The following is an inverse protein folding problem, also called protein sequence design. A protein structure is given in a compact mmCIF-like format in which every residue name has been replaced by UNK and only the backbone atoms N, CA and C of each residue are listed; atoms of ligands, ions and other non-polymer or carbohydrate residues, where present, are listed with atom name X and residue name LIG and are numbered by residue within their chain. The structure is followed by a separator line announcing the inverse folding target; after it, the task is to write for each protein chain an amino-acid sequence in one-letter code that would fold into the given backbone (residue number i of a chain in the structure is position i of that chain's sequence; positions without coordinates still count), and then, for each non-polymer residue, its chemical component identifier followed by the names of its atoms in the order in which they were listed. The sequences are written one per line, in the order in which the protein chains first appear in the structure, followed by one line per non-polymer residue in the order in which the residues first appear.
data_IF_780439938854
#
_entry.id   IF_780439938854
#
_cell.length_a   1.000
_cell.length_b   1.000
_cell.length_c   1.000
_cell.angle_alpha   90.00
_cell.angle_beta   90.00
_cell.angle_gamma   90.00
#
_symmetry.space_group_name_H-M   'P 1'
#
loop_
_entity.id
_entity.type
_entity.pdbx_description
1 polymer ?
#
# COMPACT_ATOMS: atom_id res chain seq x y z
N UNK A 1 -2.86 -23.11 -30.83
CA UNK A 1 -2.07 -23.66 -30.14
C UNK A 1 -0.38 -24.50 -30.49
N UNK A 2 0.15 -24.30 -31.36
CA UNK A 2 1.33 -24.10 -31.89
C UNK A 2 2.22 -23.20 -30.97
N UNK A 3 2.16 -21.80 -30.80
CA UNK A 3 2.48 -20.92 -29.99
C UNK A 3 2.56 -20.98 -28.73
N UNK A 4 1.68 -21.86 -27.71
CA UNK A 4 1.95 -22.20 -26.62
C UNK A 4 2.73 -22.88 -26.19
N UNK A 5 3.02 -23.42 -27.12
CA UNK A 5 3.68 -25.38 -26.61
C UNK A 5 5.33 -24.57 -27.29
N UNK A 6 5.24 -23.76 -28.49
CA UNK A 6 6.56 -22.94 -28.31
C UNK A 6 7.26 -22.41 -27.59
N UNK A 7 6.37 -21.27 -26.72
CA UNK A 7 6.56 -20.24 -26.00
C UNK A 7 7.35 -21.08 -25.11
N UNK A 8 6.50 -22.28 -24.53
CA UNK A 8 7.26 -23.22 -22.90
C UNK A 8 8.35 -23.72 -23.93
N UNK A 9 8.16 -24.03 -24.34
CA UNK A 9 9.43 -24.66 -24.99
C UNK A 9 10.66 -23.98 -24.89
N UNK A 10 10.93 -22.55 -25.58
CA UNK A 10 12.04 -21.99 -25.63
C UNK A 10 12.22 -21.35 -24.28
N UNK A 11 10.84 -21.00 -23.56
CA UNK A 11 11.21 -20.71 -22.29
C UNK A 11 10.42 -20.46 -21.09
N UNK A 12 10.67 -22.20 -20.75
CA UNK A 12 10.37 -22.69 -19.47
C UNK A 12 10.79 -22.31 -18.22
N UNK A 13 11.62 -21.46 -17.99
CA UNK A 13 11.80 -21.25 -16.70
C UNK A 13 11.33 -19.31 -16.45
N UNK A 14 10.64 -18.65 -17.14
CA UNK A 14 10.36 -17.96 -17.29
C UNK A 14 9.84 -17.10 -16.30
N UNK A 15 9.82 -16.31 -15.30
CA UNK A 15 9.20 -15.91 -13.93
C UNK A 15 8.89 -14.43 -13.85
N UNK A 16 9.12 -13.60 -15.13
CA UNK A 16 8.93 -12.25 -15.27
C UNK A 16 8.49 -11.97 -16.50
N UNK A 17 7.36 -10.92 -16.79
CA UNK A 17 7.16 -10.72 -18.36
C UNK A 17 6.86 -9.13 -18.31
N UNK A 18 6.96 -8.89 -19.45
CA UNK A 18 6.54 -7.55 -19.58
C UNK A 18 6.32 -7.55 -20.87
N UNK A 19 4.32 -7.35 -20.96
CA UNK A 19 4.47 -8.14 -22.73
C UNK A 19 3.28 -6.75 -22.76
N UNK A 20 3.81 -5.88 -24.04
CA UNK A 20 2.74 -5.26 -24.70
C UNK A 20 2.20 -6.34 -26.02
N UNK A 21 1.15 -6.88 -25.66
CA UNK A 21 0.37 -7.73 -27.00
C UNK A 21 -1.46 -7.97 -26.56
N UNK A 22 -1.92 -8.10 -27.79
CA UNK A 22 -3.26 -8.00 -27.58
C UNK A 22 -3.80 -8.49 -26.53
N UNK A 23 -5.02 -8.59 -25.85
CA UNK A 23 -5.28 -9.01 -24.66
C UNK A 23 -5.22 -10.47 -24.91
N UNK A 24 -6.09 -10.85 -26.52
CA UNK A 24 -6.69 -12.22 -26.61
C UNK A 24 -5.12 -13.66 -26.19
N UNK A 25 -3.51 -12.86 -26.78
CA UNK A 25 -2.71 -13.08 -26.39
C UNK A 25 -1.85 -13.41 -24.87
N UNK A 26 -2.24 -12.25 -24.57
CA UNK A 26 -1.62 -11.77 -22.78
C UNK A 26 -3.31 -12.97 -22.15
N UNK A 27 -3.79 -13.03 -22.26
CA UNK A 27 -4.82 -14.05 -21.95
C UNK A 27 -4.27 -15.57 -21.87
N UNK A 28 -3.87 -16.23 -22.99
CA UNK A 28 -3.29 -17.11 -22.86
C UNK A 28 -2.24 -17.63 -22.49
N UNK A 29 -1.22 -16.54 -22.74
CA UNK A 29 -0.01 -16.53 -22.24
C UNK A 29 0.04 -16.49 -20.52
N UNK A 30 -0.86 -16.05 -19.77
CA UNK A 30 -0.96 -15.63 -18.39
C UNK A 30 -2.36 -17.40 -17.97
N UNK A 31 -2.69 -17.40 -19.01
CA UNK A 31 -3.47 -18.61 -18.50
C UNK A 31 -3.52 -20.15 -18.37
N UNK A 32 -1.78 -20.17 -17.59
CA UNK A 32 -0.95 -21.27 -17.30
C UNK A 32 0.30 -22.05 -18.85
N UNK A 33 0.62 -21.24 -19.25
CA UNK A 33 1.81 -21.30 -20.30
C UNK A 33 2.81 -21.73 -19.66
N UNK A 34 2.80 -20.66 -18.51
CA UNK A 34 4.29 -20.36 -17.18
C UNK A 34 3.94 -20.85 -16.04
N UNK A 35 4.19 -21.86 -15.12
CA UNK A 35 4.14 -21.84 -13.93
C UNK A 35 4.32 -21.37 -12.93
N UNK A 36 5.64 -20.25 -12.90
CA UNK A 36 6.04 -19.87 -11.94
C UNK A 36 6.20 -18.29 -12.00
N UNK A 37 5.03 -17.55 -12.25
CA UNK A 37 5.38 -16.56 -13.00
C UNK A 37 4.98 -15.26 -11.97
N UNK A 38 6.25 -15.00 -11.61
CA UNK A 38 6.27 -13.83 -10.47
C UNK A 38 5.83 -12.56 -10.55
N UNK A 39 6.45 -12.44 -12.17
CA UNK A 39 6.04 -10.12 -12.53
C UNK A 39 5.39 -9.99 -13.14
N UNK A 40 4.66 -9.64 -13.40
CA UNK A 40 3.76 -9.38 -14.52
C UNK A 40 3.27 -7.72 -14.89
N UNK A 41 3.89 -7.07 -16.27
CA UNK A 41 3.51 -5.72 -16.46
C UNK A 41 2.97 -5.62 -17.47
N UNK A 42 1.87 -5.07 -17.86
CA UNK A 42 0.86 -4.82 -19.17
C UNK A 42 0.39 -3.66 -19.13
N UNK A 43 0.56 -3.08 -20.27
CA UNK A 43 -0.58 -1.86 -20.64
C UNK A 43 -1.56 -1.54 -20.10
N UNK A 44 -2.05 -0.26 -20.18
CA UNK A 44 -3.14 -0.06 -19.14
C UNK A 44 -4.46 -0.58 -20.10
N UNK A 45 -4.03 -0.11 -21.31
CA UNK A 45 -5.26 -0.41 -22.51
C UNK A 45 -5.35 -1.66 -23.28
N UNK A 46 -4.12 -2.39 -22.42
CA UNK A 46 -4.34 -4.07 -22.80
C UNK A 46 -5.13 -4.80 -21.16
N UNK A 47 -4.95 -4.11 -20.74
CA UNK A 47 -5.90 -4.93 -19.17
C UNK A 47 -7.23 -5.03 -19.43
N UNK A 48 -7.76 -6.37 -19.50
CA UNK A 48 -8.78 -6.81 -19.44
C UNK A 48 -9.41 -7.53 -18.78
N UNK A 49 -11.01 -7.67 -18.25
CA UNK A 49 -11.38 -8.87 -17.18
C UNK A 49 -10.28 -10.49 -17.95
N UNK A 50 -10.60 -11.06 -18.69
CA UNK A 50 -9.78 -12.22 -18.90
C UNK A 50 -8.64 -12.15 -18.61
N UNK A 51 -8.04 -10.75 -18.97
CA UNK A 51 -6.49 -10.73 -18.69
C UNK A 51 -6.16 -10.90 -17.38
N UNK A 52 -6.48 -10.22 -16.70
CA UNK A 52 -6.72 -10.06 -14.68
C UNK A 52 -6.95 -11.91 -14.52
N UNK A 53 -8.49 -12.05 -15.15
CA UNK A 53 -8.96 -13.46 -14.51
C UNK A 53 -7.78 -14.55 -14.80
N UNK A 54 -6.63 -14.26 -15.69
CA UNK A 54 -6.00 -15.31 -16.68
C UNK A 54 -4.43 -14.88 -15.69
N UNK A 55 -4.60 -14.04 -15.22
CA UNK A 55 -2.71 -13.50 -14.42
C UNK A 55 -3.40 -14.09 -12.47
N UNK A 56 -4.82 -14.27 -12.16
CA UNK A 56 -4.88 -14.83 -11.02
C UNK A 56 -4.78 -15.92 -11.00
N UNK A 57 -4.55 -17.48 -12.08
CA UNK A 57 -3.93 -18.20 -11.93
C UNK A 57 -2.54 -18.02 -11.27
N UNK A 58 -2.11 -17.30 -11.45
CA UNK A 58 -0.62 -16.96 -11.03
C UNK A 58 -0.80 -16.59 -9.36
N UNK A 59 -1.99 -16.75 -8.48
CA UNK A 59 -2.14 -16.28 -7.21
C UNK A 59 -1.36 -16.96 -5.88
N UNK A 60 -0.60 -18.52 -6.35
CA UNK A 60 0.30 -18.64 -5.39
C UNK A 60 1.89 -18.02 -6.02
N UNK A 61 2.06 -17.42 -6.77
CA UNK A 61 3.07 -17.10 -7.30
C UNK A 61 3.46 -16.01 -7.66
N UNK A 62 2.32 -14.90 -7.57
CA UNK A 62 2.52 -13.69 -8.09
C UNK A 62 3.56 -12.68 -7.23
N UNK A 63 4.67 -11.90 -7.48
CA UNK A 63 4.77 -11.65 -6.39
C UNK A 63 4.54 -9.64 -6.88
N UNK A 64 4.75 -9.48 -7.86
CA UNK A 64 4.55 -8.08 -8.85
C UNK A 64 3.55 -7.91 -9.51
N UNK A 65 2.50 -7.27 -10.01
CA UNK A 65 1.64 -6.85 -11.11
C UNK A 65 1.68 -5.47 -10.88
N UNK A 66 1.70 -5.18 -12.36
CA UNK A 66 1.33 -3.34 -12.57
C UNK A 66 1.84 -2.98 -13.86
N UNK A 67 0.95 -1.55 -13.89
CA UNK A 67 1.42 -1.33 -15.17
C UNK A 67 2.50 -1.26 -15.99
N UNK A 68 2.47 -1.87 -17.10
CA UNK A 68 3.95 -1.37 -18.28
C UNK A 68 4.05 -0.21 -18.57
N UNK A 69 5.17 0.85 -18.59
CA UNK A 69 5.31 2.25 -18.63
C UNK A 69 6.47 1.64 -19.43
N UNK A 70 6.42 1.72 -20.72
CA UNK A 70 7.65 1.49 -21.86
C UNK A 70 8.84 2.93 -21.37
N UNK A 71 9.92 2.99 -21.16
CA UNK A 71 10.83 4.26 -20.67
C UNK A 71 10.48 5.04 -21.93
N UNK A 72 9.45 6.35 -21.44
CA UNK A 72 9.42 7.51 -22.22
C UNK A 72 10.63 8.09 -22.59
N UNK A 73 11.76 8.05 -23.07
CA UNK A 73 12.97 8.79 -23.93
C UNK A 73 12.28 10.17 -23.97
N UNK A 74 10.86 10.74 -24.25
CA UNK A 74 10.94 11.66 -24.68
C UNK A 74 9.37 12.11 -24.42
N UNK A 75 8.83 11.54 -23.52
CA UNK A 75 7.22 12.78 -22.92
C UNK A 75 7.55 13.77 -22.44
N UNK A 76 7.77 14.96 -23.02
CA UNK A 76 7.66 16.37 -23.28
C UNK A 76 5.98 16.29 -22.43
N UNK A 77 6.25 16.95 -21.47
CA UNK A 77 4.87 16.84 -20.43
C UNK A 77 3.29 17.48 -21.63
N UNK A 78 2.63 16.97 -21.33
CA UNK A 78 1.11 17.44 -21.35
C UNK A 78 -0.03 16.24 -21.65
N UNK A 79 0.24 15.38 -22.56
CA UNK A 79 -0.67 14.39 -22.69
C UNK A 79 -1.23 13.04 -21.45
N UNK A 80 -1.54 13.50 -20.77
CA UNK A 80 -2.08 12.46 -19.74
C UNK A 80 -3.22 11.25 -20.50
N UNK A 81 -2.11 9.98 -20.58
CA UNK A 81 -3.44 8.66 -21.17
C UNK A 81 -4.82 8.45 -20.70
N UNK A 82 -5.55 8.89 -21.64
CA UNK A 82 -7.02 8.95 -21.55
C UNK A 82 -7.37 8.06 -20.45
N UNK A 83 -7.94 8.19 -19.03
CA UNK A 83 -8.61 7.42 -18.04
C UNK A 83 -9.59 6.60 -18.32
N UNK A 84 -10.02 7.31 -19.66
CA UNK A 84 -11.03 6.48 -20.54
C UNK A 84 -11.41 4.98 -20.67
N UNK A 85 -9.30 4.53 -21.08
CA UNK A 85 -9.41 2.56 -21.15
C UNK A 85 -9.66 2.12 -20.13
N UNK A 86 -9.43 2.42 -19.02
CA UNK A 86 -9.74 1.47 -17.71
C UNK A 86 -10.67 1.41 -17.32
N UNK A 87 -11.64 2.27 -17.55
CA UNK A 87 -13.25 2.28 -17.70
C UNK A 87 -13.78 1.50 -17.81
N UNK A 88 -13.33 0.51 -18.81
CA UNK A 88 -13.98 -0.71 -19.50
C UNK A 88 -13.97 -1.76 -18.65
N UNK A 89 -12.83 -1.75 -17.59
CA UNK A 89 -12.52 -3.31 -16.84
C UNK A 89 -13.69 -3.01 -15.53
N UNK A 90 -14.16 -3.57 -15.14
CA UNK A 90 -15.25 -3.59 -13.83
C UNK A 90 -14.77 -3.59 -13.12
N UNK A 91 -14.28 -2.70 -11.66
CA UNK A 91 -13.25 -2.15 -10.94
C UNK A 91 -13.14 -3.10 -9.73
N UNK A 92 -14.66 -4.12 -9.77
CA UNK A 92 -13.90 -5.36 -8.59
C UNK A 92 -13.10 -6.06 -9.14
N UNK A 93 -12.36 -6.41 -10.21
CA UNK A 93 -11.57 -7.32 -11.14
C UNK A 93 -10.80 -6.63 -10.27
N UNK A 94 -10.10 -5.80 -10.37
CA UNK A 94 -8.69 -4.94 -9.81
C UNK A 94 -8.97 -5.35 -7.72
N UNK A 95 -9.88 -5.85 -7.35
CA UNK A 95 -9.49 -6.16 -6.01
C UNK A 95 -9.81 -7.56 -5.72
N UNK A 96 -9.94 -8.32 -6.76
CA UNK A 96 -9.86 -9.75 -6.55
C UNK A 96 -8.28 -9.96 -6.21
N UNK A 97 -7.28 -8.88 -7.19
CA UNK A 97 -5.60 -9.47 -7.03
C UNK A 97 -5.19 -9.30 -5.61
N UNK A 98 -5.60 -8.52 -4.81
CA UNK A 98 -4.74 -8.31 -3.45
C UNK A 98 -5.49 -9.34 -2.71
N UNK A 99 -6.76 -9.94 -3.03
CA UNK A 99 -7.34 -11.09 -1.89
C UNK A 99 -7.14 -12.45 -2.32
N UNK A 100 -6.48 -12.61 -3.35
CA UNK A 100 -6.26 -14.12 -3.92
C UNK A 100 -4.38 -13.96 -3.95
N UNK A 101 -3.77 -13.53 -4.36
CA UNK A 101 -2.26 -13.32 -4.35
C UNK A 101 -1.94 -13.11 -2.76
N UNK A 102 -1.83 -13.79 -2.26
CA UNK A 102 -0.77 -14.08 -0.81
C UNK A 102 0.61 -13.52 -1.16
N UNK A 103 1.67 -13.74 -2.15
CA UNK A 103 2.78 -13.28 -2.42
C UNK A 103 3.26 -11.93 -2.95
N UNK A 104 1.78 -11.36 -3.14
CA UNK A 104 2.21 -9.77 -3.59
C UNK A 104 2.59 -9.09 -2.84
N UNK A 105 3.83 -8.22 -3.31
CA UNK A 105 4.24 -7.33 -2.66
C UNK A 105 4.36 -5.66 -3.47
N UNK A 106 3.79 -6.33 -4.74
CA UNK A 106 3.42 -5.07 -5.63
C UNK A 106 2.56 -4.77 -6.59
N UNK A 107 1.56 -4.08 -6.23
CA UNK A 107 0.59 -3.91 -6.91
C UNK A 107 0.66 -2.12 -7.38
N UNK A 108 0.47 -2.42 -8.10
CA UNK A 108 0.71 -1.24 -9.60
C UNK A 108 -0.08 -0.66 -10.92
N UNK A 109 -1.44 -0.13 -10.20
CA UNK A 109 -2.39 -0.06 -11.19
C UNK A 109 -2.90 1.55 -11.46
N UNK A 110 -1.93 2.43 -11.40
CA UNK A 110 -2.14 4.30 -11.17
C UNK A 110 -3.48 4.42 -11.46
N UNK A 111 -3.83 4.25 -12.61
CA UNK A 111 -5.14 4.87 -13.81
C UNK A 111 -6.28 3.71 -12.90
N UNK A 112 -6.28 2.93 -12.29
CA UNK A 112 -7.41 1.96 -12.00
C UNK A 112 -7.69 2.03 -10.74
N UNK A 113 -9.18 2.19 -10.23
CA UNK A 113 -10.23 2.99 -9.37
C UNK A 113 -10.38 1.07 -8.57
N UNK A 114 -10.43 1.23 -7.13
CA UNK A 114 -11.24 0.82 -6.05
C UNK A 114 -11.80 1.76 -5.25
N UNK A 115 -12.80 0.55 -4.56
CA UNK A 115 -14.24 1.11 -4.11
C UNK A 115 -13.66 0.67 -2.29
N UNK A 116 -13.35 1.37 -1.15
CA UNK A 116 -13.20 1.70 -0.12
C UNK A 116 -14.25 0.51 0.50
N UNK A 117 -15.50 0.55 0.48
CA UNK A 117 -16.70 -0.14 0.86
C UNK A 117 -16.68 -1.64 0.21
N UNK A 118 -15.80 -2.11 -0.83
CA UNK A 118 -15.86 -3.26 -1.04
C UNK A 118 -14.72 -4.00 -0.33
N UNK A 119 -13.42 -3.45 -1.01
CA UNK A 119 -12.20 -3.74 -0.07
C UNK A 119 -12.34 -4.12 1.26
N UNK A 120 -13.37 -3.15 2.45
CA UNK A 120 -13.18 -3.42 3.80
C UNK A 120 -14.19 -4.98 3.88
N UNK A 121 -14.92 -5.02 2.89
CA UNK A 121 -15.63 -6.10 2.96
C UNK A 121 -14.73 -7.45 2.66
N UNK A 122 -13.61 -7.73 2.04
CA UNK A 122 -12.86 -9.06 2.07
C UNK A 122 -11.94 -8.68 2.68
N UNK A 123 -11.16 -9.38 3.20
CA UNK A 123 -9.65 -8.78 3.88
C UNK A 123 -8.40 -9.68 2.85
N UNK A 124 -7.84 -8.59 2.47
CA UNK A 124 -6.12 -8.66 1.50
C UNK A 124 -5.84 -10.10 1.90
N UNK A 125 -5.50 -11.23 1.39
CA UNK A 125 -4.03 -11.97 1.74
C UNK A 125 -3.37 -11.33 1.63
N UNK A 126 -2.48 -10.25 0.71
CA UNK A 126 -1.18 -9.93 0.56
C UNK A 126 -0.66 -8.68 1.74
N UNK A 127 -0.26 -9.71 3.01
CA UNK A 127 0.22 -9.10 4.52
C UNK A 127 1.64 -8.40 3.61
N UNK A 128 2.03 -8.63 3.26
CA UNK A 128 3.56 -8.32 2.35
C UNK A 128 3.69 -7.34 1.63
N UNK A 129 2.73 -6.36 1.22
CA UNK A 129 2.43 -5.70 0.28
C UNK A 129 3.16 -3.93 1.07
N UNK A 130 4.37 -3.99 -0.39
CA UNK A 130 5.27 -2.81 -0.15
C UNK A 130 5.04 -1.34 -0.98
N UNK A 131 4.22 -1.78 -1.98
CA UNK A 131 4.06 -0.69 -3.20
C UNK A 131 2.70 -1.01 -3.38
N UNK A 132 1.78 -0.11 -3.28
CA UNK A 132 0.29 0.02 -3.76
C UNK A 132 -0.15 1.44 -4.58
N UNK A 133 -0.17 1.34 -5.71
CA UNK A 133 -0.66 2.40 -6.64
C UNK A 133 -1.68 2.01 -7.08
N UNK A 134 -2.96 2.29 -6.68
CA UNK A 134 -4.10 2.24 -7.17
C UNK A 134 -5.13 3.71 -6.91
N UNK A 135 -6.17 4.13 -7.22
CA UNK A 135 -6.53 5.21 -6.69
C UNK A 135 -8.00 4.36 -5.98
N UNK A 136 -8.53 5.14 -4.90
CA UNK A 136 -9.71 4.75 -4.37
C UNK A 136 -10.56 5.94 -4.68
N UNK A 137 -12.45 5.30 -4.73
CA UNK A 137 -13.04 6.26 -5.27
C UNK A 137 -12.95 6.90 -3.66
N UNK A 138 -13.74 8.48 -4.29
CA UNK A 138 -14.04 9.92 -3.41
C UNK A 138 -12.85 10.25 -2.67
N UNK A 139 -11.59 9.53 -3.09
CA UNK A 139 -10.21 10.18 -2.71
C UNK A 139 -9.62 10.72 -3.99
N UNK A 140 -10.41 12.03 -4.33
CA UNK A 140 -10.36 12.26 -5.74
C UNK A 140 -9.55 13.67 -5.65
N UNK A 141 -9.57 14.12 -4.36
CA UNK A 141 -8.73 15.90 -4.69
C UNK A 141 -7.30 15.70 -3.65
N UNK A 142 -6.12 16.44 -4.08
CA UNK A 142 -5.07 16.23 -3.09
C UNK A 142 -5.44 16.41 -1.45
N UNK A 143 -6.18 17.50 -1.34
CA UNK A 143 -6.39 17.29 -0.26
C UNK A 143 -6.87 16.20 0.91
N UNK A 144 -7.49 16.00 0.20
CA UNK A 144 -8.03 14.69 1.12
C UNK A 144 -7.05 13.35 0.61
N UNK A 145 -6.15 13.27 -0.54
CA UNK A 145 -5.09 12.40 -0.50
C UNK A 145 -4.00 12.54 0.60
N UNK A 146 -3.64 13.91 0.21
CA UNK A 146 -2.88 14.23 1.54
C UNK A 146 -3.36 14.00 3.57
N UNK A 147 -4.43 14.16 3.79
CA UNK A 147 -5.45 13.57 4.95
C UNK A 147 -4.93 12.39 4.53
N UNK A 148 -5.42 11.68 3.92
CA UNK A 148 -5.64 10.01 4.44
C UNK A 148 -3.98 9.78 4.56
N UNK A 149 -2.89 10.85 3.89
CA UNK A 149 -1.60 9.98 3.71
C UNK A 149 -1.05 10.22 5.12
N UNK A 150 -1.72 11.49 5.82
CA UNK A 150 -1.03 11.97 7.07
C UNK A 150 -1.68 10.97 8.24
N UNK A 151 -3.28 11.13 7.90
CA UNK A 151 -3.47 9.94 8.96
C UNK A 151 -3.09 8.58 8.94
N UNK A 152 -2.39 7.86 7.82
CA UNK A 152 -2.37 6.64 8.06
C UNK A 152 -0.62 6.60 8.44
N UNK A 153 0.32 8.17 8.06
CA UNK A 153 2.10 7.87 9.00
C UNK A 153 1.75 8.08 10.32
N UNK A 154 0.74 8.70 10.75
CA UNK A 154 -0.16 9.03 12.55
C UNK A 154 -0.80 7.61 13.29
N UNK A 155 -1.47 6.62 12.03
CA UNK A 155 -1.12 5.81 12.36
C UNK A 155 -0.37 4.63 12.85
N UNK A 156 0.64 4.89 11.91
CA UNK A 156 1.73 4.16 11.80
C UNK A 156 2.60 4.45 13.54
N UNK A 157 2.81 5.67 13.37
CA UNK A 157 3.82 6.18 14.72
C UNK A 157 3.09 5.35 15.47
N UNK A 158 1.35 5.88 15.81
CA UNK A 158 0.85 5.23 16.97
C UNK A 158 1.21 3.51 16.93
N UNK A 159 1.13 2.57 16.20
CA UNK A 159 1.54 1.73 16.58
C UNK A 159 2.78 1.06 16.72
N UNK A 160 3.68 1.86 16.40
CA UNK A 160 5.21 1.66 16.71
C UNK A 160 5.42 1.98 18.27
N UNK A 161 4.17 3.36 18.68
CA UNK A 161 4.49 3.42 20.24
C UNK A 161 4.05 2.15 20.61
N UNK A 162 2.89 1.95 20.66
CA UNK A 162 2.04 0.89 21.49
C UNK A 162 3.01 -0.28 21.12
N UNK A 163 3.18 -0.66 20.46
CA UNK A 163 4.16 -2.04 20.04
C UNK A 163 5.51 -1.51 21.19
N UNK A 164 6.07 -0.77 21.48
CA UNK A 164 7.48 -0.31 22.15
C UNK A 164 7.04 -0.52 23.48
N UNK A 165 5.66 0.30 23.91
CA UNK A 165 4.83 0.31 25.01
C UNK A 165 5.04 -1.14 25.92
N UNK A 166 4.14 -2.24 24.88
CA UNK A 166 4.09 -3.55 24.76
C UNK A 166 5.02 -4.25 25.42
N UNK A 167 6.34 -4.04 24.61
CA UNK A 167 7.25 -4.65 24.92
C UNK A 167 8.72 -3.93 25.94
N UNK A 168 8.26 -2.70 26.33
CA UNK A 168 9.35 -2.39 27.54
C UNK A 168 8.16 -2.37 28.80
N UNK A 169 6.86 -2.59 28.94
CA UNK A 169 6.14 -2.67 29.76
C UNK A 169 6.58 -4.29 30.39
N UNK A 170 7.58 -4.05 31.75
CA UNK A 170 7.51 -4.91 32.87
C UNK A 170 6.59 -4.67 33.77
N UNK A 171 5.88 -6.09 33.50
CA UNK A 171 4.45 -6.01 34.89
C UNK A 171 5.09 -6.46 36.35
N UNK A 172 5.57 -5.57 36.79
CA UNK A 172 6.06 -6.25 38.57
C UNK A 172 5.15 -6.74 39.03
N UNK A 173 5.35 -8.10 39.61
CA UNK A 173 4.41 -9.07 40.47
C UNK A 173 3.22 -7.89 41.48
N UNK A 174 3.74 -6.79 42.02
CA UNK A 174 3.06 -5.80 43.31
C UNK A 174 2.13 -4.81 42.18
N UNK A 175 1.71 -5.09 40.90
CA UNK A 175 0.63 -4.75 40.40
C UNK A 175 1.03 -2.83 40.02
N UNK A 176 2.40 -2.62 40.41
CA UNK A 176 2.69 -1.78 39.93
C UNK A 176 3.31 -1.23 37.96
N UNK A 177 3.07 -0.60 37.15
CA UNK A 177 4.03 -0.44 35.94
C UNK A 177 5.05 0.42 35.65
N UNK A 178 6.13 -0.44 36.01
CA UNK A 178 7.38 -0.05 35.61
C UNK A 178 7.92 0.17 34.53
N UNK A 179 8.52 1.73 33.88
CA UNK A 179 9.03 1.62 32.48
C UNK A 179 10.62 1.36 32.71
N UNK A 180 11.18 0.26 32.09
CA UNK A 180 12.56 0.44 32.24
C UNK A 180 13.22 1.28 30.88
N UNK A 181 13.71 2.41 31.61
CA UNK A 181 14.30 3.43 30.66
C UNK A 181 16.01 3.11 30.19
N UNK A 182 16.37 2.75 29.10
CA UNK A 182 17.68 2.48 28.71
C UNK A 182 18.55 3.49 28.81
N UNK A 183 18.54 4.03 29.94
CA UNK A 183 19.66 4.99 30.90
C UNK A 183 20.82 4.53 31.73
N UNK A 184 21.42 3.06 31.59
CA UNK A 184 22.22 2.65 32.04
C UNK A 184 23.85 3.08 31.40
N UNK A 185 24.39 4.36 31.69
CA UNK A 185 25.41 5.01 31.06
C UNK A 185 25.79 6.37 31.68
N UNK A 186 25.68 6.44 33.17
CA UNK A 186 26.19 7.73 33.82
C UNK A 186 26.67 7.06 34.90
N UNK A 187 28.34 6.44 34.71
CA UNK A 187 29.18 7.36 36.21
C UNK A 187 28.96 8.38 36.63
N UNK A 188 28.17 8.64 37.72
CA UNK A 188 28.48 9.76 38.25
C UNK A 188 28.88 10.99 38.34
N UNK A 189 27.93 11.97 38.29
CA UNK A 189 28.51 13.30 39.52
C UNK A 189 26.77 14.30 39.93
N UNK A 190 26.57 13.98 41.04
CA UNK A 190 25.33 14.61 41.75
C UNK A 190 26.23 16.30 41.98
N UNK A 191 25.64 17.25 40.83
CA UNK A 191 25.29 18.27 40.79
C UNK A 191 23.72 18.76 41.16
N UNK A 192 23.16 19.04 42.21
CA UNK A 192 21.97 19.94 42.25
C UNK A 192 22.26 20.81 41.56
N UNK A 193 21.39 21.03 40.36
CA UNK A 193 20.96 22.43 39.52
C UNK A 193 19.00 22.42 39.15
N UNK A 194 18.75 23.54 40.06
CA UNK A 194 17.20 23.94 40.24
C UNK A 194 16.50 23.67 38.72
N UNK A 195 15.26 22.67 38.76
CA UNK A 195 14.15 23.17 38.73
C UNK A 195 13.40 24.37 37.83
N UNK A 196 14.02 23.95 36.36
CA UNK A 196 13.20 25.17 35.46
C UNK A 196 13.85 24.11 34.53
N UNK A 197 13.04 23.01 34.43
CA UNK A 197 12.65 21.53 32.86
C UNK A 197 11.37 21.48 32.79
N UNK A 198 10.47 21.89 33.64
CA UNK A 198 9.33 21.31 33.84
C UNK A 198 8.21 21.80 33.07
N UNK A 199 8.10 23.14 32.56
CA UNK A 199 7.48 23.91 31.88
C UNK A 199 7.51 23.44 30.25
N UNK A 200 8.31 22.78 29.68
CA UNK A 200 8.81 22.31 27.89
C UNK A 200 8.17 21.08 27.91
N UNK A 201 8.36 20.31 29.25
CA UNK A 201 7.88 19.10 29.41
C UNK A 201 6.26 18.69 28.77
N UNK A 202 5.46 19.26 29.85
CA UNK A 202 3.99 19.41 29.89
C UNK A 202 3.35 19.42 28.50
N UNK A 203 3.87 21.06 28.07
CA UNK A 203 3.31 21.31 26.05
C UNK A 203 3.45 19.80 25.48
N UNK A 204 4.45 19.59 25.27
CA UNK A 204 4.80 18.32 24.69
C UNK A 204 4.56 17.27 25.08
N UNK A 205 4.17 16.97 26.44
CA UNK A 205 3.07 15.59 26.86
C UNK A 205 1.44 15.81 26.27
N UNK A 206 1.00 16.82 26.84
CA UNK A 206 -0.40 17.56 26.27
C UNK A 206 -0.44 16.85 24.40
N UNK A 207 0.41 17.35 24.15
CA UNK A 207 0.36 18.00 22.21
C UNK A 207 0.29 16.27 21.86
N UNK A 208 1.12 14.98 22.59
CA UNK A 208 0.79 13.59 22.33
C UNK A 208 0.45 12.99 22.61
N UNK A 209 -0.56 13.25 24.04
CA UNK A 209 -1.52 12.85 24.38
C UNK A 209 -2.89 13.36 23.53
N UNK A 210 -3.33 14.19 22.88
CA UNK A 210 -4.23 14.72 22.18
C UNK A 210 -3.95 14.09 20.65
N UNK A 211 -2.84 13.54 20.33
CA UNK A 211 -2.16 12.99 18.87
C UNK A 211 -2.83 11.76 19.01
N UNK A 212 -2.78 11.05 20.27
CA UNK A 212 -2.93 9.52 20.95
C UNK A 212 -4.64 9.65 20.69
N UNK A 213 -5.42 10.65 21.66
CA UNK A 213 -6.64 10.62 21.58
C UNK A 213 -7.11 10.22 20.32
N UNK A 214 -6.70 11.18 19.57
CA UNK A 214 -7.22 11.82 18.16
C UNK A 214 -7.07 10.75 16.91
N UNK A 215 -5.94 9.74 17.48
CA UNK A 215 -5.81 8.97 16.67
C UNK A 215 -6.41 7.65 16.65
N UNK A 216 -6.62 7.54 18.41
CA UNK A 216 -7.56 6.02 18.90
C UNK A 216 -8.98 6.17 18.40
N UNK A 217 -9.29 7.89 18.29
CA UNK A 217 -11.17 8.19 18.01
C UNK A 217 -10.99 7.27 16.19
N UNK A 218 -9.92 8.05 15.25
CA UNK A 218 -10.23 7.65 13.71
C UNK A 218 -9.80 6.03 13.41
N UNK A 219 -9.15 5.32 14.63
CA UNK A 219 -8.82 3.80 13.98
C UNK A 219 -10.49 3.22 14.75
N UNK A 220 -10.55 3.82 15.30
CA UNK A 220 -11.97 2.80 16.27
C UNK A 220 -13.25 3.14 15.49
N UNK A 221 -13.25 4.16 14.91
CA UNK A 221 -14.95 4.92 13.82
C UNK A 221 -14.01 5.55 13.03
N UNK A 222 -13.88 5.40 12.31
CA UNK A 222 -13.61 5.95 10.69
C UNK A 222 -14.75 7.11 10.68
N UNK A 223 -14.69 8.06 10.43
CA UNK A 223 -15.74 8.97 10.25
C UNK A 223 -15.77 9.60 8.42
N UNK A 224 -15.05 9.56 7.72
CA UNK A 224 -14.66 9.28 6.44
C UNK A 224 -13.93 8.72 5.97
N UNK A 225 -13.80 8.79 4.67
CA UNK A 225 -12.85 7.94 3.45
C UNK A 225 -11.70 7.90 3.55
N UNK A 226 -10.95 9.04 4.05
CA UNK A 226 -9.67 9.01 4.37
C UNK A 226 -9.52 8.11 5.24
N UNK A 227 -10.06 8.51 6.87
CA UNK A 227 -10.18 7.51 7.77
C UNK A 227 -9.87 5.84 7.75
N UNK A 228 -10.96 6.01 7.00
CA UNK A 228 -10.96 4.39 6.39
C UNK A 228 -10.43 4.18 5.45
N UNK A 229 -9.48 4.72 4.42
CA UNK A 229 -8.41 4.54 3.87
C UNK A 229 -6.85 4.27 4.62
N UNK A 230 -7.07 5.45 5.43
CA UNK A 230 -5.72 5.12 6.38
C UNK A 230 -5.60 4.02 7.30
N UNK A 231 -6.82 3.67 8.00
CA UNK A 231 -7.01 3.01 8.62
C UNK A 231 -6.69 1.49 7.85
N UNK A 232 -7.23 1.62 6.80
CA UNK A 232 -7.02 0.00 6.12
C UNK A 232 -5.95 -0.36 6.08
N UNK A 233 -5.00 0.81 5.19
CA UNK A 233 -3.89 0.62 5.30
C UNK A 233 -2.73 -0.01 6.26
N UNK A 234 -3.25 0.50 7.60
CA UNK A 234 -2.53 0.30 8.58
C UNK A 234 -1.99 -1.29 8.69
N UNK A 235 -2.80 -2.14 8.00
CA UNK A 235 -2.38 -3.67 7.49
C UNK A 235 -0.96 -4.20 7.10
N UNK A 236 -0.53 -3.34 6.49
CA UNK A 236 0.55 -3.35 5.91
C UNK A 236 1.63 -2.70 6.38
N UNK A 237 2.32 -3.27 7.17
CA UNK A 237 3.58 -2.92 8.04
C UNK A 237 4.57 -2.50 6.84
N UNK A 238 5.08 -3.34 6.16
CA UNK A 238 6.27 -3.24 4.79
C UNK A 238 5.62 -2.18 3.73
N UNK A 239 4.53 -1.31 4.04
CA UNK A 239 4.43 -0.28 2.99
C UNK A 239 5.46 0.94 2.94
N UNK A 240 6.35 1.25 2.11
CA UNK A 240 6.88 1.73 2.13
C UNK A 240 6.30 4.15 2.11
N UNK A 241 7.12 4.71 3.24
CA UNK A 241 5.67 5.89 2.62
C UNK A 241 6.16 7.14 1.42
N UNK A 242 6.90 6.62 0.91
CA UNK A 242 7.14 7.01 -0.71
C UNK A 242 6.64 5.94 -1.67
N UNK A 243 5.93 5.25 -1.47
CA UNK A 243 5.17 4.81 -2.40
C UNK A 243 4.11 3.78 -2.24
N UNK A 244 3.29 4.89 -1.35
CA UNK A 244 1.69 5.18 -1.26
C UNK A 244 1.48 6.44 -2.01
N UNK A 245 1.90 6.27 -3.18
CA UNK A 245 1.60 6.68 -4.29
C UNK A 245 0.18 6.59 -5.00
N UNK A 246 -0.83 6.65 -4.00
CA UNK A 246 -2.09 7.33 -4.77
C UNK A 246 -1.67 8.38 -6.33
N UNK A 247 -1.61 7.70 -7.04
CA UNK A 247 -1.36 8.71 -7.96
C UNK A 247 -1.85 9.67 -8.16
N UNK A 248 -1.69 10.86 -7.86
CA UNK A 248 -1.71 12.20 -8.17
C UNK A 248 -1.31 12.46 -9.27
N UNK A 249 -1.96 12.76 -10.68
CA UNK A 249 -2.30 13.08 -11.66
C UNK A 249 -3.16 13.89 -11.03
N UNK A 250 -2.29 14.95 -11.09
CA UNK A 250 -2.54 16.39 -11.30
C UNK A 250 -3.89 16.53 -12.57
N UNK A 251 -4.60 15.99 -11.78
CA UNK A 251 -6.06 16.79 -12.49
C UNK A 251 -6.00 18.60 -12.79
N UNK A 252 -4.55 18.63 -13.46
CA UNK A 252 -4.78 20.16 -13.89
C UNK A 252 -6.22 20.90 -14.33
N UNK A 253 -7.20 21.58 -14.14
CA UNK A 253 -8.48 21.56 -14.53
C UNK A 253 -8.00 22.69 -15.32
N UNK A 254 -6.91 22.63 -15.85
CA UNK A 254 -6.58 23.64 -17.27
C UNK A 254 -6.90 23.09 -18.50
N UNK A 255 -7.68 22.77 -19.24
CA UNK A 255 -8.23 22.06 -20.09
C UNK A 255 -9.75 22.29 -20.84
#
# INVERSE_FOLDING_TARGET
MKMRDEVVNWCPYLTRIHADAPAPILTMLFGGVFLELESIHVPPDKLTSDVIMAILSHKDTLISIGQFDPPNNNMEQNEIPTLRLIESVPRWTFQLVPVVCTQLTVLYFPLAQMDIYEVEKVKWSCVHLQTLAIQFIDLDTEDKIELAYQLWIEGIVFRKGQDWMERNMVVDNDNDVIYISDDDDDDGDIHHSDNHRTSHNDMNQRMITKIIERTKSWISTPNSIEERIARYLLQFVELESGVFVVALQRLTPDG
#
